data_IF_425163051946
#
_entry.id   IF_425163051946
#
_cell.length_a   1.000
_cell.length_b   1.000
_cell.length_c   1.000
_cell.angle_alpha   90.00
_cell.angle_beta   90.00
_cell.angle_gamma   90.00
#
_symmetry.space_group_name_H-M   'P 1'
#
loop_
_entity.id
_entity.type
_entity.pdbx_description
1 polymer ?
#
# COMPACT_ATOMS: atom_id res chain seq x y z
N UNK A 1 -26.06 27.97 -6.00
CA UNK A 1 -24.23 27.46 -6.07
C UNK A 1 -23.71 28.41 -6.10
N UNK A 2 -22.43 28.38 -5.41
CA UNK A 2 -21.26 29.26 -5.77
C UNK A 2 -20.32 28.67 -7.01
N UNK A 3 -20.51 27.86 -7.08
CA UNK A 3 -19.85 26.59 -8.39
C UNK A 3 -20.79 25.89 -8.55
N UNK A 4 -20.21 25.78 -10.12
CA UNK A 4 -21.06 24.83 -11.47
C UNK A 4 -20.71 23.70 -11.36
N UNK A 5 -20.77 22.52 -11.88
CA UNK A 5 -20.45 21.08 -12.36
C UNK A 5 -19.71 20.67 -11.33
N UNK A 6 -20.44 21.00 -9.62
CA UNK A 6 -19.41 19.91 -9.15
C UNK A 6 -20.06 18.67 -8.36
N UNK A 7 -20.23 17.66 -8.61
CA UNK A 7 -20.37 15.94 -8.40
C UNK A 7 -20.82 16.31 -7.13
N UNK A 8 -22.08 15.54 -6.13
CA UNK A 8 -22.76 15.73 -5.47
C UNK A 8 -22.13 14.73 -4.19
N UNK A 9 -21.07 13.81 -4.70
CA UNK A 9 -19.74 13.24 -3.36
C UNK A 9 -18.51 14.05 -3.40
N UNK A 10 -18.57 14.93 -4.50
CA UNK A 10 -17.05 15.38 -4.09
C UNK A 10 -17.10 17.11 -3.81
N UNK A 11 -18.24 17.24 -2.91
CA UNK A 11 -18.06 18.56 -2.21
C UNK A 11 -17.13 18.73 -0.58
N UNK A 12 -16.27 19.45 -1.26
CA UNK A 12 -15.14 20.19 0.14
C UNK A 12 -16.11 20.68 0.91
N UNK A 13 -16.24 19.98 2.06
CA UNK A 13 -17.12 20.75 3.49
C UNK A 13 -15.97 21.08 4.36
N UNK A 14 -16.58 21.49 5.69
CA UNK A 14 -15.69 21.12 7.15
C UNK A 14 -15.10 20.28 7.64
N UNK A 15 -15.71 19.12 7.24
CA UNK A 15 -14.72 17.75 7.58
C UNK A 15 -13.92 17.10 6.51
N UNK A 16 -13.42 17.92 5.81
CA UNK A 16 -12.56 18.02 4.33
C UNK A 16 -11.50 18.31 4.83
N UNK A 17 -10.43 17.13 4.41
CA UNK A 17 -8.92 17.51 4.64
C UNK A 17 -8.37 17.66 3.19
N UNK A 18 -7.38 18.44 3.20
CA UNK A 18 -7.08 18.88 1.48
C UNK A 18 -5.30 18.63 1.97
N UNK A 19 -5.27 17.82 0.64
CA UNK A 19 -3.28 17.62 0.02
C UNK A 19 -3.30 18.75 -1.20
N UNK A 20 -2.31 19.01 -1.12
CA UNK A 20 -2.34 20.25 -2.34
C UNK A 20 -0.88 18.74 -3.44
N UNK A 21 -1.07 18.97 -4.58
CA UNK A 21 -0.92 17.65 -4.90
C UNK A 21 -0.33 18.74 -6.62
N UNK A 22 -0.51 19.54 -6.88
CA UNK A 22 0.05 20.08 -8.26
C UNK A 22 1.44 19.75 -8.66
N UNK A 23 1.63 19.32 -10.11
CA UNK A 23 2.69 19.13 -10.70
C UNK A 23 3.10 17.94 -9.81
N UNK A 24 2.22 16.32 -9.31
CA UNK A 24 2.49 15.51 -8.93
C UNK A 24 1.72 14.25 -9.42
N UNK A 25 2.33 12.84 -9.25
CA UNK A 25 1.45 11.95 -10.01
C UNK A 25 1.20 11.35 -8.79
N UNK A 26 -0.08 10.71 -8.79
CA UNK A 26 -0.72 9.88 -8.16
C UNK A 26 -0.70 8.48 -8.88
N UNK A 27 -0.13 7.70 -8.20
CA UNK A 27 -0.63 6.02 -8.53
C UNK A 27 -1.32 5.39 -7.28
N UNK A 28 -1.87 4.27 -7.53
CA UNK A 28 -2.43 3.04 -6.79
C UNK A 28 -1.07 2.76 -5.87
N UNK A 29 -0.83 2.33 -4.68
CA UNK A 29 0.26 1.66 -4.19
C UNK A 29 0.20 0.35 -4.80
N UNK A 30 1.58 0.00 -5.00
CA UNK A 30 2.06 -1.35 -5.38
C UNK A 30 1.66 -2.53 -4.70
N UNK A 31 1.03 -3.93 -5.17
CA UNK A 31 0.80 -5.07 -4.62
C UNK A 31 2.45 -6.06 -4.96
N UNK A 32 2.94 -6.45 -4.13
CA UNK A 32 4.15 -7.33 -4.38
C UNK A 32 3.78 -8.41 -4.13
N UNK A 33 3.29 -9.89 -4.91
CA UNK A 33 2.98 -10.92 -4.92
C UNK A 33 4.07 -12.32 -4.46
N UNK A 34 5.06 -11.61 -4.70
CA UNK A 34 6.23 -12.69 -4.40
C UNK A 34 7.12 -12.03 -3.20
N UNK A 35 6.22 -12.36 -1.99
CA UNK A 35 7.21 -11.88 -0.93
C UNK A 35 7.23 -12.99 0.23
N UNK A 36 8.84 -12.83 0.20
CA UNK A 36 9.29 -13.23 1.47
C UNK A 36 9.74 -13.06 2.82
N UNK A 37 8.69 -13.47 3.97
CA UNK A 37 9.00 -12.65 5.31
C UNK A 37 10.02 -12.84 6.22
N UNK A 38 11.33 -12.40 5.44
CA UNK A 38 12.49 -13.23 6.53
C UNK A 38 12.81 -12.47 7.17
N UNK A 39 12.73 -11.01 7.56
CA UNK A 39 12.76 -9.47 8.04
C UNK A 39 11.58 -8.83 8.32
N UNK A 40 12.39 -8.52 9.45
CA UNK A 40 11.77 -7.26 10.18
C UNK A 40 11.15 -6.21 9.55
N UNK A 41 12.59 -5.87 8.98
CA UNK A 41 12.77 -4.65 8.28
C UNK A 41 11.95 -4.46 6.97
N UNK A 42 11.28 -5.23 6.22
CA UNK A 42 10.62 -5.45 4.60
C UNK A 42 9.67 -4.86 5.02
N UNK A 43 9.02 -4.56 5.33
CA UNK A 43 7.38 -3.96 5.62
C UNK A 43 8.31 -2.31 5.32
N UNK A 44 8.80 -1.82 5.76
CA UNK A 44 9.33 -0.48 6.09
C UNK A 44 10.20 -0.20 4.33
N UNK A 45 10.96 -1.41 4.37
CA UNK A 45 11.32 -1.27 2.95
C UNK A 45 10.48 -1.04 1.74
N UNK A 46 9.48 -1.92 1.64
CA UNK A 46 8.55 -2.07 0.92
C UNK A 46 7.29 -0.71 1.00
N UNK A 47 6.93 -0.48 2.30
CA UNK A 47 6.15 0.98 1.58
C UNK A 47 7.27 2.39 1.18
N UNK A 48 8.16 2.56 1.48
CA UNK A 48 9.45 3.36 1.32
C UNK A 48 9.64 3.28 -0.07
N UNK A 49 9.32 2.42 -0.75
CA UNK A 49 9.17 2.30 -2.77
C UNK A 49 8.21 2.42 -3.11
N UNK A 50 6.73 2.60 -2.31
CA UNK A 50 5.72 2.56 -2.89
C UNK A 50 4.56 1.56 -2.80
N UNK A 51 5.18 0.22 -2.35
CA UNK A 51 4.31 -0.58 -2.31
C UNK A 51 3.30 -0.77 -1.24
N UNK A 52 2.18 -0.58 -1.37
CA UNK A 52 1.28 -0.88 -0.31
C UNK A 52 0.68 -2.45 0.44
N UNK A 53 1.02 -3.70 -0.56
CA UNK A 53 0.51 -4.34 -0.26
C UNK A 53 1.77 -5.29 -0.38
N UNK A 54 1.41 -6.68 0.16
CA UNK A 54 2.31 -7.73 0.34
C UNK A 54 1.77 -9.11 0.56
N UNK A 55 2.01 -10.23 -0.75
CA UNK A 55 1.10 -11.21 -0.50
C UNK A 55 2.29 -12.41 -0.81
N UNK A 56 2.31 -13.22 0.47
CA UNK A 56 3.80 -14.23 0.37
C UNK A 56 3.43 -14.99 1.59
N UNK A 57 5.15 -15.38 2.16
CA UNK A 57 5.00 -16.38 3.29
C UNK A 57 6.44 -16.61 3.60
N UNK A 58 6.91 -16.95 4.60
CA UNK A 58 7.94 -17.44 5.03
C UNK A 58 7.65 -17.54 6.62
N UNK A 59 8.38 -18.85 7.60
CA UNK A 59 8.68 -18.73 8.86
C UNK A 59 9.42 -17.56 9.53
N UNK A 60 10.34 -16.27 8.50
CA UNK A 60 11.37 -15.64 9.45
C UNK A 60 12.87 -16.09 8.73
N UNK A 61 13.40 -15.44 9.61
CA UNK A 61 15.17 -15.77 9.01
C UNK A 61 15.58 -17.32 9.11
N UNK A 62 15.34 -18.03 8.23
CA UNK A 62 15.58 -19.22 8.53
C UNK A 62 16.52 -20.02 6.77
N UNK A 63 17.28 -20.70 7.00
CA UNK A 63 18.70 -20.89 5.99
C UNK A 63 17.64 -21.17 4.54
N UNK A 64 16.47 -21.44 4.61
CA UNK A 64 15.34 -21.53 3.58
C UNK A 64 14.50 -20.63 3.72
N UNK A 65 14.21 -19.48 3.73
CA UNK A 65 12.88 -18.60 3.91
C UNK A 65 11.96 -18.84 3.06
N UNK A 66 12.23 -19.72 2.13
CA UNK A 66 11.04 -20.60 0.87
C UNK A 66 9.98 -21.34 1.78
N UNK A 67 9.30 -20.96 2.42
CA UNK A 67 8.12 -21.84 2.64
C UNK A 67 6.67 -21.14 2.37
N UNK A 68 5.93 -22.06 2.41
CA UNK A 68 4.49 -22.03 1.77
C UNK A 68 3.35 -22.14 3.46
N UNK A 69 3.98 -21.45 4.64
CA UNK A 69 3.43 -21.19 5.81
C UNK A 69 2.10 -21.14 6.14
N UNK A 70 1.52 -22.37 5.84
CA UNK A 70 -0.34 -22.71 5.62
C UNK A 70 -0.62 -23.87 6.02
N UNK A 71 -1.58 -24.50 6.90
CA UNK A 71 -2.29 -25.38 7.23
C UNK A 71 -2.12 -26.46 5.63
N UNK A 72 -1.89 -26.36 4.64
CA UNK A 72 -1.91 -27.34 3.91
C UNK A 72 -0.55 -27.40 2.43
N UNK A 73 0.44 -26.76 3.44
CA UNK A 73 1.91 -27.53 2.72
C UNK A 73 2.52 -28.49 4.01
#
# INVERSE_FOLDING_TARGET
>A
AIMDGVHPSLICGAATTVRDCEGLIATPGGIDVHVHFDSAALCEHAISSGITTMIGGSLGPITVGIDCGGAWN
#
